data_IF_524539675544
#
_entry.id   IF_524539675544
#
_cell.length_a   1.000
_cell.length_b   1.000
_cell.length_c   1.000
_cell.angle_alpha   90.00
_cell.angle_beta   90.00
_cell.angle_gamma   90.00
#
_symmetry.space_group_name_H-M   'P 1'
#
loop_
_entity.id
_entity.type
_entity.pdbx_description
1 polymer ?
#
# COMPACT_ATOMS: atom_id res chain seq x y z
N UNK A 1 -5.20 2.65 0.85
CA UNK A 1 -4.54 1.61 0.04
C UNK A 1 -5.31 2.00 -1.41
N UNK A 2 -6.67 1.57 -1.44
CA UNK A 2 -7.63 1.73 -2.93
C UNK A 2 -6.84 3.21 -4.22
N UNK A 3 -7.19 4.36 -3.24
CA UNK A 3 -7.43 5.67 -3.71
C UNK A 3 -5.55 6.11 -4.00
N UNK A 4 -5.55 5.84 -2.71
CA UNK A 4 -4.25 6.83 -2.56
C UNK A 4 -2.92 5.85 -2.66
N UNK A 5 -2.68 5.04 -2.83
CA UNK A 5 -1.74 4.16 -2.73
C UNK A 5 -0.77 3.53 -1.39
N UNK A 6 -1.45 4.08 -0.50
CA UNK A 6 -0.95 4.63 1.12
C UNK A 6 -0.47 3.05 1.70
N UNK A 7 0.56 2.79 2.01
CA UNK A 7 1.32 1.29 2.48
C UNK A 7 1.31 1.55 3.46
N UNK A 8 2.49 2.37 3.56
CA UNK A 8 3.73 2.38 4.72
C UNK A 8 2.80 3.65 5.79
N UNK A 9 2.09 4.77 5.51
CA UNK A 9 1.88 5.74 5.99
C UNK A 9 0.38 5.46 6.80
N UNK A 10 -0.14 4.17 6.46
CA UNK A 10 -1.06 3.50 6.94
C UNK A 10 -0.73 3.38 8.79
N UNK A 11 0.85 3.17 9.06
CA UNK A 11 1.08 3.43 10.59
C UNK A 11 1.04 3.53 11.17
N UNK A 12 0.74 5.20 10.58
CA UNK A 12 0.16 6.06 11.35
C UNK A 12 -1.25 5.94 12.21
N UNK A 13 -1.70 4.95 11.98
CA UNK A 13 -3.45 4.53 12.08
C UNK A 13 -3.37 3.35 12.76
N UNK A 14 -2.28 2.65 13.04
CA UNK A 14 -2.14 1.45 13.67
C UNK A 14 -2.49 1.89 15.27
N UNK A 15 -2.42 2.85 16.18
CA UNK A 15 -2.63 3.07 17.50
C UNK A 15 -3.99 3.27 17.46
N UNK A 16 -4.52 3.62 16.51
CA UNK A 16 -5.91 4.22 16.79
C UNK A 16 -6.78 2.61 16.83
N UNK A 17 -5.98 2.00 15.59
CA UNK A 17 -6.72 0.39 15.46
C UNK A 17 -6.78 -0.08 16.94
N UNK A 18 -5.53 -0.56 17.07
CA UNK A 18 -5.01 -0.93 18.76
C UNK A 18 -6.16 -0.65 19.62
N UNK A 19 -5.93 0.93 19.90
CA UNK A 19 -7.12 1.57 20.92
C UNK A 19 -8.70 0.53 20.54
N UNK A 20 -8.41 0.53 18.91
CA UNK A 20 -10.34 0.46 18.95
C UNK A 20 -10.66 -1.20 19.58
N UNK A 21 -9.16 -2.07 19.16
CA UNK A 21 -9.48 -3.07 19.80
C UNK A 21 -9.68 -3.82 21.01
N UNK A 22 -8.78 -2.82 21.60
CA UNK A 22 -8.56 -2.81 23.37
C UNK A 22 -10.10 -2.83 24.14
N UNK A 23 -10.47 -1.29 23.51
CA UNK A 23 -11.94 -1.45 23.44
C UNK A 23 -12.83 -1.72 23.70
N UNK A 24 -12.94 -2.79 22.56
CA UNK A 24 -13.79 -4.35 22.33
C UNK A 24 -13.24 -5.22 22.90
N UNK A 25 -12.40 -4.88 24.17
CA UNK A 25 -11.59 -6.74 24.81
C UNK A 25 -11.00 -7.25 23.93
N UNK A 26 -10.71 -7.04 22.46
CA UNK A 26 -9.57 -7.64 22.06
C UNK A 26 -8.09 -7.51 21.99
N UNK A 27 -7.14 -8.21 20.93
CA UNK A 27 -5.84 -8.35 21.55
C UNK A 27 -5.43 -6.79 20.78
N UNK A 28 -3.97 -6.61 20.61
CA UNK A 28 -3.81 -5.30 20.12
C UNK A 28 -2.89 -6.07 18.40
N UNK A 29 -2.81 -7.06 18.13
CA UNK A 29 -2.44 -7.69 16.68
C UNK A 29 -3.83 -7.55 16.22
N UNK A 30 -5.27 -7.95 16.90
CA UNK A 30 -6.43 -7.98 16.28
C UNK A 30 -6.33 -6.77 15.64
N UNK A 31 -6.30 -5.20 16.34
CA UNK A 31 -6.07 -3.93 16.08
C UNK A 31 -5.33 -3.24 14.87
N UNK A 32 -3.97 -3.92 15.41
CA UNK A 32 -3.01 -3.67 14.26
C UNK A 32 -3.71 -4.62 12.83
N UNK A 33 -3.72 -5.75 12.88
CA UNK A 33 -4.14 -6.32 11.96
C UNK A 33 -5.49 -5.58 10.86
N UNK A 34 -6.45 -5.33 11.54
CA UNK A 34 -7.11 -4.36 11.04
C UNK A 34 -6.94 -2.78 9.94
N UNK A 35 -6.29 -2.55 10.69
CA UNK A 35 -5.29 -1.44 9.93
C UNK A 35 -4.78 -1.69 8.78
N UNK A 36 -3.99 -3.30 9.23
CA UNK A 36 -2.51 -2.76 8.47
C UNK A 36 -3.08 -3.97 6.94
N UNK A 37 -3.78 -5.22 7.38
CA UNK A 37 -4.59 -6.16 6.40
C UNK A 37 -5.47 -4.81 5.39
N UNK A 38 -6.22 -4.28 6.29
CA UNK A 38 -7.17 -3.66 5.15
C UNK A 38 -6.59 -2.31 4.26
N UNK A 39 -5.13 -1.85 4.78
CA UNK A 39 -4.40 -0.97 3.67
C UNK A 39 -3.93 -1.72 2.72
N UNK A 40 -3.20 -3.02 2.91
CA UNK A 40 -2.77 -3.94 2.05
C UNK A 40 -3.87 -4.60 0.92
N UNK A 41 -4.90 -4.96 1.39
CA UNK A 41 -6.13 -5.51 0.58
C UNK A 41 -6.23 -4.38 -0.23
N UNK A 42 -6.88 -2.94 0.19
CA UNK A 42 -6.98 -1.90 -0.49
C UNK A 42 -5.27 -1.43 -1.72
N UNK A 43 -4.49 -1.75 -1.12
CA UNK A 43 -2.98 -1.25 -1.71
C UNK A 43 -3.32 -2.33 -3.42
N UNK A 44 -3.13 -3.47 -2.84
CA UNK A 44 -3.15 -5.11 -3.68
C UNK A 44 -4.56 -4.74 -4.97
N UNK A 45 -5.92 -4.18 -4.11
CA UNK A 45 -7.01 -4.25 -5.59
C UNK A 45 -6.71 -2.80 -6.10
N UNK A 46 -6.08 -1.48 -5.78
CA UNK A 46 -5.34 -0.57 -6.39
C UNK A 46 -6.47 -0.27 -7.69
N UNK A 47 -7.40 0.46 -6.94
CA UNK A 47 -8.45 0.64 -8.02
C UNK A 47 -8.21 2.18 -8.85
N UNK A 48 -7.63 2.90 -7.70
CA UNK A 48 -7.57 4.32 -8.06
C UNK A 48 -5.95 4.81 -7.99
N UNK A 49 -5.16 3.58 -7.61
CA UNK A 49 -3.69 3.63 -6.84
C UNK A 49 -2.39 4.26 -8.30
N UNK A 50 -2.50 5.63 -8.04
CA UNK A 50 -1.80 5.68 -9.56
C UNK A 50 -0.41 5.89 -8.65
N UNK A 51 0.13 5.14 -7.35
CA UNK A 51 1.20 4.96 -7.41
C UNK A 51 2.34 3.45 -8.08
N UNK A 52 1.11 2.18 -8.05
CA UNK A 52 1.07 1.25 -8.95
C UNK A 52 0.61 0.66 -9.77
N UNK A 53 -0.73 0.88 -9.95
CA UNK A 53 -1.49 0.70 -10.99
C UNK A 53 -1.52 1.81 -12.29
N UNK A 54 -1.05 3.26 -11.63
CA UNK A 54 -1.43 4.29 -12.79
C UNK A 54 -0.06 4.21 -13.09
N UNK A 55 1.15 3.94 -12.50
CA UNK A 55 2.73 3.79 -13.30
C UNK A 55 2.83 2.39 -14.13
N UNK A 56 2.29 1.51 -13.79
CA UNK A 56 2.40 0.27 -14.46
C UNK A 56 1.41 0.02 -15.50
N UNK A 57 0.05 1.19 -15.46
CA UNK A 57 -0.74 1.75 -16.89
C UNK A 57 0.29 2.58 -17.44
N UNK A 58 0.61 3.32 -17.61
CA UNK A 58 1.46 4.67 -17.94
C UNK A 58 2.22 3.77 -18.91
N UNK A 59 3.29 3.04 -18.19
CA UNK A 59 4.37 2.38 -19.12
C UNK A 59 3.82 1.25 -19.84
N UNK A 60 3.02 0.42 -19.35
CA UNK A 60 2.23 -0.19 -20.61
C UNK A 60 1.22 0.76 -21.67
N UNK A 61 1.42 2.15 -21.93
CA UNK A 61 0.35 2.69 -22.58
C UNK A 61 -1.24 2.18 -22.36
N UNK A 62 -1.48 2.00 -21.88
CA UNK A 62 -3.08 2.09 -21.26
C UNK A 62 -3.78 3.01 -20.73
N UNK A 63 -5.26 3.09 -20.74
CA UNK A 63 -5.99 4.79 -20.30
C UNK A 63 -5.51 4.32 -18.72
N UNK A 64 -5.57 5.11 -17.76
CA UNK A 64 -5.27 4.98 -16.58
C UNK A 64 -6.31 4.79 -16.10
N UNK A 65 -6.07 3.87 -15.26
CA UNK A 65 -7.52 3.27 -14.36
C UNK A 65 -8.34 2.48 -14.85
N UNK A 66 -7.97 1.80 -15.98
CA UNK A 66 -8.65 0.85 -16.59
C UNK A 66 -9.13 -0.28 -16.33
N UNK A 67 -9.44 -1.62 -16.98
CA UNK A 67 -9.80 -2.30 -16.11
C UNK A 67 -10.50 -2.36 -14.55
N UNK A 68 -11.28 -1.69 -14.07
CA UNK A 68 -11.88 -0.70 -12.91
C UNK A 68 -12.80 -2.09 -12.37
N UNK A 69 -13.72 -2.68 -13.48
CA UNK A 69 -14.93 -3.78 -13.15
C UNK A 69 -14.26 -4.93 -12.00
N UNK A 70 -13.01 -5.39 -12.89
CA UNK A 70 -12.64 -6.41 -12.76
C UNK A 70 -11.66 -6.13 -11.26
N UNK A 71 -11.29 -5.17 -10.68
CA UNK A 71 -9.97 -4.36 -9.57
C UNK A 71 -11.31 -4.58 -8.39
N UNK A 72 -12.52 -4.14 -8.58
CA UNK A 72 -13.74 -3.92 -7.97
C UNK A 72 -14.40 -5.60 -7.40
N UNK A 73 -14.40 -6.13 -8.24
CA UNK A 73 -14.52 -7.68 -8.09
C UNK A 73 -13.60 -8.05 -7.36
N UNK A 74 -11.80 -7.99 -7.49
CA UNK A 74 -11.12 -8.56 -6.71
C UNK A 74 -11.33 -7.71 -5.36
N UNK A 75 -10.99 -6.62 -5.04
CA UNK A 75 -11.28 -5.90 -3.83
C UNK A 75 -12.32 -6.60 -2.85
N UNK A 76 -13.72 -6.51 -3.55
CA UNK A 76 -14.90 -7.41 -2.63
C UNK A 76 -14.38 -8.54 -2.04
N UNK A 77 -13.80 -9.26 -3.25
CA UNK A 77 -13.29 -11.26 -2.63
C UNK A 77 -12.00 -11.22 -1.22
N UNK A 78 -11.51 -10.15 -2.15
CA UNK A 78 -9.90 -9.95 -0.98
C UNK A 78 -9.95 -8.60 0.45
N UNK A 79 -11.35 -7.87 0.75
CA UNK A 79 -12.02 -8.02 1.83
C UNK A 79 -12.90 -8.33 2.74
N UNK A 80 -13.61 -9.25 1.69
CA UNK A 80 -14.45 -10.28 2.49
C UNK A 80 -13.71 -11.78 3.30
N UNK A 81 -12.35 -11.87 2.13
CA UNK A 81 -11.47 -13.47 2.86
C UNK A 81 -10.81 -12.24 4.09
N UNK A 82 -10.20 -11.40 3.82
CA UNK A 82 -9.43 -10.75 5.13
C UNK A 82 -10.48 -10.21 6.44
N UNK A 83 -11.49 -9.86 5.91
CA UNK A 83 -12.72 -9.45 7.13
C UNK A 83 -13.04 -10.88 8.20
N UNK A 84 -13.22 -11.93 7.45
CA UNK A 84 -13.65 -13.41 7.83
C UNK A 84 -12.29 -13.75 8.06
N UNK A 85 -11.14 -13.40 7.92
CA UNK A 85 -9.93 -14.44 8.98
C UNK A 85 -9.52 -13.35 10.25
N UNK A 86 -9.75 -11.84 10.01
CA UNK A 86 -9.91 -11.18 11.19
C UNK A 86 -10.91 -11.48 12.21
N UNK A 87 -12.34 -11.51 11.81
CA UNK A 87 -13.04 -11.80 12.84
C UNK A 87 -13.20 -13.26 13.15
N UNK A 88 -12.48 -14.15 12.69
CA UNK A 88 -12.25 -15.55 12.93
C UNK A 88 -11.01 -15.54 14.69
N UNK A 89 -10.24 -14.64 14.09
CA UNK A 89 -9.04 -15.24 15.17
C UNK A 89 -9.63 -13.84 16.03
N UNK A 90 -10.27 -12.99 16.42
CA UNK A 90 -11.07 -12.00 17.26
C UNK A 90 -11.80 -12.78 17.71
N UNK A 91 -12.51 -13.63 17.34
CA UNK A 91 -13.62 -14.40 18.08
C UNK A 91 -13.04 -15.40 18.84
N UNK A 92 -11.42 -15.98 18.48
CA UNK A 92 -10.76 -16.87 18.86
C UNK A 92 -10.27 -16.35 20.06
N UNK A 93 -9.63 -15.03 19.81
CA UNK A 93 -8.98 -14.33 21.18
C UNK A 93 -10.20 -14.27 22.20
N UNK A 94 -11.15 -13.68 21.69
CA UNK A 94 -12.41 -12.88 22.97
C UNK A 94 -13.18 -14.27 23.60
N UNK A 95 -13.06 -15.62 22.66
CA UNK A 95 -13.28 -16.64 23.77
C UNK A 95 -12.04 -17.18 24.57
N UNK A 96 -10.92 -16.89 24.19
CA UNK A 96 -10.11 -17.84 24.58
C UNK A 96 -8.61 -17.06 24.58
N UNK A 97 -8.51 -16.01 25.65
CA UNK A 97 -7.39 -14.84 26.03
C UNK A 97 -6.06 -15.71 25.62
N UNK A 98 -5.75 -16.79 26.57
CA UNK A 98 -4.51 -17.73 25.97
C UNK A 98 -3.92 -18.15 24.46
N UNK A 99 -5.01 -18.09 23.97
CA UNK A 99 -4.51 -17.90 22.24
C UNK A 99 -3.93 -16.95 21.69
N UNK A 100 -3.94 -15.81 22.36
CA UNK A 100 -3.82 -14.47 21.50
C UNK A 100 -2.19 -14.67 20.58
N UNK A 101 -1.72 -14.36 20.17
CA UNK A 101 -0.34 -14.29 19.47
C UNK A 101 0.45 -13.69 20.63
N UNK A 102 0.04 -12.42 21.34
CA UNK A 102 1.16 -11.93 22.44
C UNK A 102 1.17 -12.38 23.73
N UNK A 103 -0.08 -13.53 23.30
CA UNK A 103 -0.09 -14.25 24.81
C UNK A 103 0.87 -14.32 26.25
N UNK A 104 0.97 -13.84 27.24
CA UNK A 104 2.62 -13.65 28.17
C UNK A 104 3.41 -12.77 28.10
N UNK A 105 3.57 -11.92 26.78
CA UNK A 105 4.43 -10.87 26.44
C UNK A 105 4.49 -10.04 27.41
N UNK A 106 5.25 -9.29 28.34
CA UNK A 106 4.89 -8.49 29.09
C UNK A 106 4.44 -6.65 28.16
N UNK A 107 3.76 -6.14 28.64
CA UNK A 107 3.31 -4.81 28.08
C UNK A 107 4.23 -3.52 28.70
N UNK A 108 5.20 -3.69 27.55
CA UNK A 108 6.07 -2.74 27.73
C UNK A 108 5.63 -1.17 27.57
N UNK A 109 4.20 -0.84 27.10
CA UNK A 109 3.55 0.13 27.22
C UNK A 109 2.20 0.03 27.12
N UNK A 110 1.69 0.75 28.52
CA UNK A 110 0.45 1.03 28.82
C UNK A 110 0.55 2.11 27.71
N UNK A 111 -0.92 1.83 26.23
CA UNK A 111 -1.39 2.61 26.04
C UNK A 111 -1.95 3.53 26.86
N UNK A 112 -1.48 4.37 27.90
CA UNK A 112 -2.80 5.18 29.00
C UNK A 112 -3.10 6.44 27.87
N UNK A 113 -4.70 6.63 27.14
CA UNK A 113 -4.71 7.60 26.80
C UNK A 113 -5.18 8.68 28.06
N UNK A 114 -3.98 9.21 28.66
CA UNK A 114 -4.51 10.43 29.47
C UNK A 114 -4.96 11.87 28.66
N UNK A 115 -5.78 11.85 28.09
CA UNK A 115 -6.41 13.18 27.99
C UNK A 115 -7.78 12.77 26.40
N UNK A 116 -8.41 11.88 26.72
CA UNK A 116 -9.58 11.28 25.92
C UNK A 116 -10.72 12.49 26.37
N UNK A 117 -10.40 13.34 25.84
CA UNK A 117 -11.91 14.20 26.25
C UNK A 117 -12.87 13.61 25.27
N UNK A 118 -13.84 12.71 26.57
CA UNK A 118 -15.21 11.99 25.74
C UNK A 118 -15.93 12.49 24.87
N UNK A 119 -15.66 14.08 24.61
CA UNK A 119 -16.55 15.34 23.84
C UNK A 119 -15.46 15.82 22.18
N UNK A 120 -16.05 14.94 21.08
CA UNK A 120 -15.63 15.37 19.99
C UNK A 120 -15.75 16.98 19.54
N UNK A 121 -14.39 17.73 19.72
CA UNK A 121 -14.47 19.08 19.64
C UNK A 121 -14.82 19.40 17.87
N UNK A 122 -15.55 20.48 17.82
CA UNK A 122 -16.23 20.94 16.91
C UNK A 122 -14.74 21.42 15.86
N UNK A 123 -13.59 21.92 16.19
CA UNK A 123 -12.28 21.74 15.05
C UNK A 123 -12.19 20.38 14.77
N UNK A 124 -12.45 19.20 15.49
CA UNK A 124 -12.32 18.16 14.76
C UNK A 124 -13.29 17.23 13.94
N UNK A 125 -14.14 17.79 14.34
CA UNK A 125 -15.78 17.45 13.39
C UNK A 125 -15.01 18.22 12.05
N UNK A 126 -14.92 19.58 12.25
CA UNK A 126 -14.32 20.32 10.83
C UNK A 126 -13.71 19.98 9.90
N UNK A 127 -11.95 19.67 10.92
CA UNK A 127 -10.88 18.80 10.14
C UNK A 127 -11.53 17.53 9.40
N UNK A 128 -12.19 16.43 9.96
CA UNK A 128 -12.98 15.28 9.75
C UNK A 128 -13.43 15.46 8.22
N UNK A 129 -14.38 16.45 8.08
CA UNK A 129 -15.21 17.34 6.70
C UNK A 129 -14.46 17.44 5.73
N UNK A 130 -13.30 18.50 6.36
CA UNK A 130 -12.83 18.59 5.21
C UNK A 130 -11.46 18.06 4.54
N UNK A 131 -11.27 16.98 5.04
CA UNK A 131 -10.84 15.60 4.71
C UNK A 131 -11.33 14.67 4.27
N UNK A 132 -13.11 14.38 4.12
CA UNK A 132 -13.52 13.53 3.89
C UNK A 132 -14.45 14.16 2.24
N UNK A 133 -14.12 15.99 2.30
CA UNK A 133 -14.82 17.10 1.45
C UNK A 133 -12.99 16.34 0.31
N UNK A 134 -11.91 16.72 0.43
CA UNK A 134 -10.75 16.23 0.07
C UNK A 134 -10.64 15.11 -0.89
N UNK A 135 -11.03 13.88 -0.28
CA UNK A 135 -11.56 12.49 -0.58
C UNK A 135 -11.93 12.44 -1.70
N UNK A 136 -13.46 12.94 -1.77
CA UNK A 136 -14.52 12.99 -2.51
C UNK A 136 -13.74 14.05 -3.85
N UNK A 137 -13.30 15.01 -3.91
CA UNK A 137 -12.91 15.97 -4.75
C UNK A 137 -11.77 15.01 -5.09
N UNK A 138 -10.59 13.73 -4.69
CA UNK A 138 -9.79 13.22 -5.19
C UNK A 138 -10.47 12.35 -5.78
N UNK A 139 -11.36 11.55 -5.65
CA UNK A 139 -11.66 10.36 -6.17
C UNK A 139 -12.61 10.82 -7.58
N UNK A 140 -12.94 12.49 -7.31
CA UNK A 140 -14.42 12.43 -8.89
C UNK A 140 -12.92 13.06 -9.68
N UNK A 141 -11.49 14.06 -9.17
CA UNK A 141 -10.73 13.71 -9.70
C UNK A 141 -10.09 12.96 -10.94
N UNK A 142 -9.56 11.76 -9.95
CA UNK A 142 -9.10 10.56 -10.71
C UNK A 142 -9.84 9.89 -11.78
N UNK A 143 -11.50 9.72 -11.30
CA UNK A 143 -12.35 9.09 -11.89
C UNK A 143 -12.83 10.21 -12.98
N UNK A 144 -12.72 10.83 -13.50
CA UNK A 144 -13.57 12.53 -14.02
C UNK A 144 -12.89 13.17 -15.00
N UNK A 145 -11.74 13.30 -14.25
CA UNK A 145 -10.64 14.80 -15.18
C UNK A 145 -9.17 13.93 -15.40
N UNK A 146 -9.19 12.98 -15.17
CA UNK A 146 -7.35 12.22 -15.32
C UNK A 146 -6.47 12.66 -14.49
N UNK A 147 -6.98 13.10 -13.53
CA UNK A 147 -5.80 13.65 -12.48
C UNK A 147 -4.78 12.71 -11.91
N UNK A 148 -3.46 13.51 -12.02
CA UNK A 148 -2.16 12.45 -11.90
C UNK A 148 -1.47 13.06 -10.71
N UNK A 149 -0.53 12.94 -10.94
CA UNK A 149 0.56 13.37 -9.44
C UNK A 149 0.62 14.38 -9.09
N UNK A 150 0.43 15.76 -9.96
CA UNK A 150 0.68 17.04 -9.63
C UNK A 150 -0.60 17.57 -9.03
N UNK A 151 -1.64 17.14 -9.58
CA UNK A 151 -2.83 18.11 -8.96
C UNK A 151 -3.43 16.93 -7.72
N UNK A 152 -2.98 15.57 -7.47
CA UNK A 152 -3.12 15.31 -6.12
C UNK A 152 -2.09 15.81 -5.21
N UNK A 153 -0.87 15.98 -5.53
CA UNK A 153 -0.13 16.50 -4.62
C UNK A 153 -0.44 18.19 -4.51
N UNK A 154 -1.22 18.94 -5.11
CA UNK A 154 -1.55 19.99 -4.99
C UNK A 154 -2.96 20.13 -4.04
N UNK A 155 -3.79 19.20 -4.09
CA UNK A 155 -5.01 18.91 -3.21
C UNK A 155 -4.16 18.45 -1.73
N UNK A 156 -3.74 17.66 -1.74
CA UNK A 156 -3.10 17.09 -0.22
C UNK A 156 -2.31 18.50 0.53
N UNK A 157 -1.22 19.10 -0.41
CA UNK A 157 -1.28 20.53 0.13
C UNK A 157 -2.24 21.30 1.02
N UNK A 158 -3.00 21.65 -0.25
CA UNK A 158 -4.30 22.11 -0.08
C UNK A 158 -4.98 21.79 1.63
N UNK A 159 -5.21 20.52 1.12
CA UNK A 159 -6.04 19.73 2.56
C UNK A 159 -5.11 20.05 3.92
N UNK A 160 -4.05 19.99 3.79
CA UNK A 160 -2.60 19.83 5.06
C UNK A 160 -3.07 21.37 5.40
N UNK A 161 -2.41 22.16 4.37
CA UNK A 161 -2.76 23.89 5.42
C UNK A 161 -4.44 23.96 5.79
N UNK A 162 -5.36 23.53 4.79
CA UNK A 162 -6.68 24.29 5.73
C UNK A 162 -6.93 23.51 7.07
N UNK A 163 -6.47 21.90 7.09
CA UNK A 163 -6.89 21.48 8.62
C UNK A 163 -6.02 22.01 9.12
N UNK A 164 -4.51 22.37 9.04
CA UNK A 164 -3.53 23.04 9.84
C UNK A 164 -4.88 24.30 10.55
N UNK A 165 -4.81 25.39 9.66
CA UNK A 165 -5.47 26.81 9.93
C UNK A 165 -6.75 26.10 10.99
N UNK A 166 -7.19 25.52 10.66
CA UNK A 166 -8.50 24.75 11.08
C UNK A 166 -8.41 24.84 12.70
N UNK A 167 -7.03 23.49 12.85
CA UNK A 167 -6.64 22.93 13.80
C UNK A 167 -6.15 24.52 15.52
N UNK A 168 -5.90 25.73 14.39
CA UNK A 168 -5.46 26.82 15.58
C UNK A 168 -3.95 26.65 14.98
N UNK A 169 -3.00 26.11 14.29
CA UNK A 169 -1.84 26.27 14.06
C UNK A 169 -1.49 27.88 13.27
N UNK A 170 -0.23 28.10 13.87
CA UNK A 170 0.02 29.26 12.93
C UNK A 170 0.78 28.86 11.62
N UNK A 171 1.00 29.66 10.89
CA UNK A 171 1.53 29.39 9.69
C UNK A 171 3.35 28.45 9.53
N UNK A 172 3.79 29.20 10.97
CA UNK A 172 5.36 28.67 11.11
C UNK A 172 5.31 26.86 11.53
N UNK A 173 4.09 26.70 12.36
CA UNK A 173 3.70 25.48 12.73
C UNK A 173 3.73 24.85 11.83
N UNK A 174 2.77 24.68 10.68
CA UNK A 174 2.37 24.28 9.91
C UNK A 174 3.27 24.04 8.73
N UNK A 175 4.30 24.67 8.75
CA UNK A 175 5.64 24.46 7.99
C UNK A 175 6.60 23.72 8.45
N UNK A 176 6.92 23.54 9.62
CA UNK A 176 7.30 22.56 10.45
C UNK A 176 6.90 20.83 10.32
N UNK A 177 5.28 21.29 10.54
CA UNK A 177 4.70 20.01 10.33
C UNK A 177 5.32 19.17 8.86
N UNK A 178 4.59 20.40 7.85
CA UNK A 178 5.27 19.16 6.81
C UNK A 178 6.61 18.91 6.56
N UNK A 179 7.57 20.00 7.20
CA UNK A 179 8.75 19.54 7.09
C UNK A 179 8.93 18.10 7.76
N UNK A 180 8.66 17.76 8.91
CA UNK A 180 8.83 16.59 9.48
C UNK A 180 8.03 15.70 8.96
N UNK A 181 6.81 15.79 8.16
CA UNK A 181 6.21 14.70 6.98
C UNK A 181 7.32 14.43 6.27
N UNK A 182 7.95 15.45 5.18
CA UNK A 182 8.77 15.40 4.76
C UNK A 182 10.03 14.38 4.69
N UNK A 183 10.51 14.60 5.95
CA UNK A 183 11.77 13.54 6.41
C UNK A 183 11.57 12.09 6.91
N UNK A 184 10.34 11.72 6.80
CA UNK A 184 9.79 10.34 6.83
C UNK A 184 9.33 9.82 5.51
N UNK A 185 9.72 10.56 4.96
CA UNK A 185 9.24 9.99 3.10
C UNK A 185 10.62 9.87 2.49
N UNK A 186 12.08 10.38 2.43
CA UNK A 186 13.10 10.96 2.36
C UNK A 186 14.01 9.46 1.92
N UNK A 187 13.74 8.53 2.72
CA UNK A 187 14.09 7.19 2.39
C UNK A 187 13.59 6.77 1.41
N UNK A 188 11.99 6.51 1.41
CA UNK A 188 11.40 6.12 0.54
C UNK A 188 11.89 6.80 -1.17
N UNK A 189 11.98 8.24 -1.07
CA UNK A 189 12.03 9.03 -2.57
C UNK A 189 13.66 8.09 -3.00
N UNK A 190 14.92 8.22 -2.25
CA UNK A 190 16.06 8.18 -2.11
C UNK A 190 16.54 6.32 -2.54
N UNK A 191 15.48 5.47 -2.12
CA UNK A 191 14.74 3.98 -2.78
C UNK A 191 14.72 4.05 -3.95
N UNK A 192 13.77 5.08 -4.36
CA UNK A 192 12.96 4.94 -6.06
C UNK A 192 13.73 5.64 -6.90
N UNK A 193 14.79 6.38 -6.52
CA UNK A 193 16.10 6.94 -7.10
C UNK A 193 16.90 6.08 -7.18
N UNK A 194 17.49 5.15 -6.70
CA UNK A 194 18.71 3.89 -6.72
C UNK A 194 17.62 2.72 -7.43
N UNK A 195 16.36 2.59 -7.19
CA UNK A 195 15.44 2.06 -8.09
C UNK A 195 15.46 1.73 -9.45
N UNK A 196 15.50 3.28 -10.23
CA UNK A 196 15.66 3.67 -11.21
C UNK A 196 16.96 3.77 -12.17
N UNK A 197 18.15 3.72 -11.17
CA UNK A 197 19.40 3.69 -11.64
C UNK A 197 19.72 2.41 -12.20
N UNK A 198 19.03 1.08 -11.36
CA UNK A 198 18.82 -0.30 -12.09
C UNK A 198 18.79 -0.31 -13.46
N UNK A 199 17.47 0.17 -13.69
CA UNK A 199 16.80 -0.07 -15.18
C UNK A 199 17.86 0.78 -15.96
N UNK A 200 18.32 2.05 -15.81
CA UNK A 200 19.42 2.72 -16.27
C UNK A 200 20.63 2.30 -16.67
N UNK A 201 21.30 1.16 -15.84
CA UNK A 201 22.40 0.38 -15.98
C UNK A 201 21.97 -0.79 -16.75
N UNK A 202 20.93 -1.38 -16.78
CA UNK A 202 20.80 -2.42 -16.94
C UNK A 202 20.20 -2.37 -18.79
N UNK A 203 19.88 -1.17 -19.05
CA UNK A 203 19.78 -0.74 -20.24
C UNK A 203 20.86 -0.07 -21.26
N UNK A 204 21.35 1.03 -20.38
CA UNK A 204 22.84 0.90 -21.02
C UNK A 204 23.94 -0.28 -21.18
N UNK A 205 23.97 -1.22 -20.29
CA UNK A 205 24.79 -1.98 -20.71
C UNK A 205 24.06 -2.84 -21.62
N UNK A 206 23.50 -3.02 -22.33
CA UNK A 206 21.94 -4.10 -23.49
C UNK A 206 21.81 -5.18 -22.54
N UNK A 207 21.60 -5.24 -21.19
CA UNK A 207 21.67 -6.84 -20.68
C UNK A 207 19.96 -6.81 -20.65
N UNK A 208 19.43 -5.72 -20.45
CA UNK A 208 17.96 -5.14 -20.74
C UNK A 208 16.96 -7.07 -21.76
N UNK A 209 17.87 -6.80 -22.74
CA UNK A 209 17.04 -7.71 -24.16
C UNK A 209 17.47 -8.93 -23.52
N UNK A 210 18.19 -9.14 -22.93
CA UNK A 210 19.49 -10.36 -22.93
C UNK A 210 17.93 -11.10 -21.46
N UNK A 211 17.36 -10.38 -20.94
CA UNK A 211 16.61 -10.35 -19.46
C UNK A 211 15.10 -10.84 -20.20
N UNK A 212 14.89 -9.90 -21.13
CA UNK A 212 13.50 -10.13 -22.01
C UNK A 212 13.52 -11.76 -22.35
N UNK A 213 14.82 -11.89 -23.09
CA UNK A 213 14.79 -12.78 -24.12
C UNK A 213 14.50 -14.10 -23.04
N UNK A 214 15.13 -14.21 -21.77
CA UNK A 214 15.27 -15.11 -21.18
C UNK A 214 13.66 -15.29 -20.13
N UNK A 215 12.78 -14.35 -19.81
CA UNK A 215 11.54 -14.36 -19.68
C UNK A 215 10.64 -14.89 -20.31
N UNK A 216 10.83 -14.40 -21.99
CA UNK A 216 10.06 -14.76 -22.86
C UNK A 216 10.26 -16.35 -23.10
N UNK A 217 11.17 -16.82 -23.34
CA UNK A 217 11.69 -18.46 -23.18
C UNK A 217 10.61 -19.13 -22.47
N UNK A 218 11.29 -18.38 -21.23
CA UNK A 218 10.39 -19.55 -19.71
C UNK A 218 8.98 -19.01 -19.83
N UNK A 219 8.56 -18.17 -20.12
CA UNK A 219 6.78 -17.66 -20.60
C UNK A 219 5.94 -18.59 -21.75
N UNK A 220 6.99 -18.86 -22.15
CA UNK A 220 6.79 -19.41 -24.16
C UNK A 220 6.84 -21.13 -23.64
N UNK A 221 7.42 -21.42 -22.95
CA UNK A 221 7.48 -23.13 -22.80
C UNK A 221 5.78 -23.32 -21.72
N UNK A 222 5.57 -22.11 -21.25
CA UNK A 222 3.90 -22.50 -20.89
C UNK A 222 3.02 -22.61 -21.89
N UNK A 223 2.03 -23.53 -21.64
CA UNK A 223 0.72 -23.58 -21.97
C UNK A 223 0.14 -22.31 -21.96
N UNK A 224 -1.03 -21.66 -23.21
CA UNK A 224 -1.62 -20.19 -22.91
C UNK A 224 -1.85 -19.75 -21.39
N UNK A 225 -2.68 -21.05 -21.27
CA UNK A 225 -3.71 -20.67 -19.74
C UNK A 225 -3.13 -20.64 -18.85
N UNK A 226 -1.66 -20.85 -18.57
CA UNK A 226 -1.03 -20.34 -17.26
C UNK A 226 -0.18 -19.46 -17.96
N UNK A 227 0.49 -18.68 -18.48
CA UNK A 227 1.36 -17.67 -19.33
C UNK A 227 1.32 -16.64 -18.35
N UNK A 228 -0.02 -15.98 -18.06
CA UNK A 228 -0.05 -15.12 -16.69
C UNK A 228 0.29 -15.47 -15.66
N UNK A 229 0.34 -16.77 -15.08
CA UNK A 229 0.51 -16.99 -13.83
C UNK A 229 1.99 -16.92 -13.37
N UNK A 230 2.68 -17.57 -14.79
CA UNK A 230 4.39 -17.59 -15.45
C UNK A 230 4.43 -15.63 -14.82
N UNK A 231 4.05 -14.83 -15.40
CA UNK A 231 4.44 -13.59 -15.95
C UNK A 231 4.08 -12.50 -14.17
N UNK A 232 3.36 -13.50 -13.54
CA UNK A 232 3.13 -13.41 -11.98
C UNK A 232 3.91 -13.90 -11.12
N UNK A 233 4.36 -14.63 -11.24
CA UNK A 233 5.67 -15.71 -10.38
C UNK A 233 6.89 -14.89 -10.66
N UNK A 234 6.75 -14.69 -12.23
CA UNK A 234 8.16 -13.87 -12.12
C UNK A 234 8.08 -12.29 -11.72
N UNK A 235 6.97 -11.76 -11.59
CA UNK A 235 6.80 -10.48 -10.60
C UNK A 235 6.98 -10.54 -9.67
N UNK A 236 6.94 -11.96 -8.84
CA UNK A 236 6.72 -12.33 -7.68
C UNK A 236 8.09 -12.43 -7.09
N UNK A 237 9.10 -13.51 -7.70
CA UNK A 237 10.59 -12.93 -7.48
C UNK A 237 11.22 -11.94 -7.80
N UNK A 238 11.36 -11.16 -8.01
CA UNK A 238 11.42 -9.50 -8.79
C UNK A 238 11.01 -8.81 -7.32
N UNK A 239 10.13 -9.09 -6.81
CA UNK A 239 9.34 -8.08 -5.32
C UNK A 239 10.52 -8.73 -4.81
N UNK A 240 10.74 -10.02 -3.95
CA UNK A 240 11.85 -10.53 -3.10
C UNK A 240 12.98 -9.31 -3.12
N UNK A 241 13.64 -8.77 -4.56
CA UNK A 241 14.33 -7.73 -4.39
C UNK A 241 14.46 -6.42 -4.77
N UNK A 242 13.29 -6.07 -5.43
CA UNK A 242 12.73 -4.55 -5.27
C UNK A 242 11.37 -4.59 -4.53
N UNK A 243 11.60 -3.68 -3.27
CA UNK A 243 10.66 -4.27 -2.06
C UNK A 243 9.50 -3.20 -2.83
N UNK A 244 9.60 -1.57 -3.16
CA UNK A 244 8.83 -0.74 -3.37
C UNK A 244 7.74 -1.00 -4.45
N UNK A 245 6.51 -1.13 -4.66
CA UNK A 245 6.09 -1.12 -5.43
C UNK A 245 5.92 -0.21 -7.30
N UNK A 246 5.80 1.00 -6.33
CA UNK A 246 6.42 1.78 -7.18
C UNK A 246 7.61 1.84 -8.50
N UNK A 247 8.86 1.70 -7.43
CA UNK A 247 9.97 0.70 -8.20
C UNK A 247 10.21 -0.31 -8.79
N UNK A 248 9.45 -1.01 -8.39
CA UNK A 248 9.35 -2.19 -9.21
C UNK A 248 8.18 -2.40 -10.15
N UNK A 249 7.43 -1.32 -10.37
CA UNK A 249 6.68 -0.85 -11.37
C UNK A 249 7.54 -0.41 -12.59
N UNK A 250 8.81 0.47 -12.40
CA UNK A 250 9.38 1.45 -13.06
C UNK A 250 10.72 0.55 -13.83
N UNK A 251 10.88 -0.58 -12.63
CA UNK A 251 11.89 -1.12 -13.40
C UNK A 251 11.19 -2.45 -14.21
N UNK A 252 10.13 -3.23 -13.95
CA UNK A 252 9.92 -4.26 -14.78
C UNK A 252 8.77 -3.74 -15.61
N UNK A 253 7.96 -2.70 -15.87
CA UNK A 253 6.97 -3.03 -16.72
C UNK A 253 7.47 -2.74 -17.88
N UNK A 254 8.57 -1.63 -17.81
CA UNK A 254 9.05 -1.80 -19.44
C UNK A 254 10.26 -3.07 -20.10
N UNK A 255 10.12 -4.65 -19.38
CA UNK A 255 10.24 -5.36 -19.64
C UNK A 255 9.48 -6.66 -20.04
N UNK A 256 8.47 -6.40 -18.80
CA UNK A 256 7.20 -6.90 -18.77
C UNK A 256 6.45 -7.00 -20.51
N UNK A 257 6.18 -5.56 -20.49
CA UNK A 257 4.61 -5.03 -21.86
C UNK A 257 5.53 -5.49 -23.21
N UNK A 258 6.93 -5.56 -23.71
CA UNK A 258 7.27 -6.56 -24.44
C UNK A 258 7.33 -7.64 -24.41
N UNK A 259 7.33 -8.48 -23.35
CA UNK A 259 7.24 -9.79 -23.23
C UNK A 259 5.98 -10.36 -23.45
N UNK A 260 4.46 -9.56 -22.62
CA UNK A 260 3.11 -9.70 -22.76
C UNK A 260 2.98 -9.87 -24.39
N UNK A 261 3.28 -8.77 -24.86
CA UNK A 261 2.90 -8.74 -26.51
C UNK A 261 3.59 -9.73 -27.03
N UNK A 262 4.59 -10.46 -27.12
CA UNK A 262 5.65 -11.18 -27.84
C UNK A 262 4.95 -12.76 -27.16
N UNK A 263 4.40 -13.52 -26.16
CA UNK A 263 3.76 -14.62 -25.68
C UNK A 263 2.15 -13.87 -26.10
N UNK A 264 1.36 -13.34 -26.23
CA UNK A 264 -0.05 -13.21 -26.95
C UNK A 264 -0.67 -12.68 -25.96
N UNK A 265 -0.49 -12.02 -24.47
CA UNK A 265 -0.89 -11.62 -23.52
C UNK A 265 -0.95 -10.32 -23.36
N UNK A 266 -2.62 -9.66 -23.29
CA UNK A 266 -2.73 -8.63 -23.31
C UNK A 266 -2.20 -7.53 -22.22
N UNK A 267 -1.54 -6.25 -22.50
CA UNK A 267 -1.06 -5.55 -21.74
C UNK A 267 -1.08 -5.35 -20.18
N UNK A 268 -2.72 -5.04 -20.39
CA UNK A 268 -3.94 -5.32 -18.63
C UNK A 268 -3.65 -6.81 -18.07
N UNK A 269 -3.44 -7.59 -18.83
CA UNK A 269 -3.18 -8.84 -17.79
C UNK A 269 -1.88 -8.64 -17.26
N UNK A 270 -0.46 -8.08 -18.05
CA UNK A 270 0.62 -8.29 -17.58
C UNK A 270 0.37 -6.73 -16.28
N UNK A 271 -0.06 -5.92 -16.62
CA UNK A 271 -0.48 -5.05 -14.89
C UNK A 271 -1.03 -5.85 -14.22
N UNK A 272 -2.24 -6.33 -14.28
CA UNK A 272 -2.97 -7.00 -13.62
C UNK A 272 -1.86 -8.41 -12.55
N UNK A 273 -0.72 -9.01 -13.29
CA UNK A 273 0.28 -9.96 -12.85
C UNK A 273 1.37 -8.89 -12.04
N UNK A 274 1.81 -7.95 -12.42
CA UNK A 274 2.11 -7.22 -11.49
C UNK A 274 1.51 -6.44 -10.16
N UNK A 275 0.58 -6.38 -10.42
CA UNK A 275 -0.18 -5.36 -9.18
C UNK A 275 -0.35 -6.23 -8.29
N UNK A 276 -1.12 -7.72 -8.16
CA UNK A 276 -1.73 -8.57 -7.48
C UNK A 276 -0.51 -9.34 -6.42
N UNK A 277 0.68 -9.19 -7.25
CA UNK A 277 2.03 -9.69 -6.42
C UNK A 277 2.10 -8.89 -5.04
N UNK A 278 1.80 -7.64 -5.01
CA UNK A 278 2.38 -6.94 -4.52
C UNK A 278 1.48 -6.98 -2.97
N UNK A 279 0.26 -7.11 -2.47
CA UNK A 279 -0.21 -8.32 -1.68
C UNK A 279 0.68 -9.28 -0.81
N UNK A 280 1.46 -9.95 -1.79
CA UNK A 280 2.26 -10.77 -0.40
C UNK A 280 3.51 -10.23 0.04
N UNK A 281 4.36 -9.61 -0.22
CA UNK A 281 5.06 -8.43 0.42
C UNK A 281 4.41 -7.57 1.75
N UNK A 282 3.28 -7.02 2.07
CA UNK A 282 2.49 -6.15 2.82
C UNK A 282 2.47 -7.08 3.60
N UNK A 283 2.34 -8.36 3.66
CA UNK A 283 1.88 -9.43 4.55
C UNK A 283 3.23 -10.09 5.23
N UNK A 284 4.43 -10.15 4.22
CA UNK A 284 5.52 -10.54 5.02
C UNK A 284 5.98 -9.19 5.73
N UNK A 285 6.16 -7.78 4.99
CA UNK A 285 6.44 -6.97 5.88
C UNK A 285 5.68 -7.00 7.11
N UNK A 286 4.72 -7.12 7.60
CA UNK A 286 4.03 -7.47 8.66
C UNK A 286 4.03 -8.15 9.75
N UNK A 287 4.87 -9.38 9.19
CA UNK A 287 4.92 -10.98 9.71
C UNK A 287 6.10 -10.85 10.59
N UNK A 288 6.95 -9.87 9.39
CA UNK A 288 8.58 -9.93 9.66
C UNK A 288 8.72 -8.83 10.57
N UNK A 289 8.15 -8.03 10.50
CA UNK A 289 8.10 -6.46 11.69
C UNK A 289 7.60 -7.12 12.59
N UNK A 290 6.54 -7.79 13.08
CA UNK A 290 6.01 -8.17 14.26
C UNK A 290 6.71 -9.62 14.73
N UNK A 291 7.97 -10.42 14.07
CA UNK A 291 8.90 -11.41 14.78
C UNK A 291 10.01 -10.38 14.63
N UNK A 292 10.59 -9.12 14.15
CA UNK A 292 11.64 -8.43 14.31
C UNK A 292 11.59 -7.66 15.74
N UNK A 293 10.34 -7.08 15.95
CA UNK A 293 9.84 -6.21 17.21
C UNK A 293 10.11 -7.52 18.29
N UNK A 294 9.42 -8.14 18.24
CA UNK A 294 9.02 -9.32 19.61
C UNK A 294 10.33 -9.96 19.51
N UNK A 295 11.62 -10.26 18.86
CA UNK A 295 12.90 -10.71 19.50
C UNK A 295 13.97 -9.30 19.95
N UNK A 296 13.36 -8.10 18.98
CA UNK A 296 14.44 -7.58 19.16
C UNK A 296 13.91 -7.05 20.99
N UNK A 297 13.00 -7.11 21.24
CA UNK A 297 12.35 -6.69 22.88
C UNK A 297 12.85 -7.50 23.99
N UNK A 298 13.83 -8.43 23.47
CA UNK A 298 13.55 -9.57 24.47
C UNK A 298 15.54 -9.12 24.70
N UNK A 299 15.88 -7.73 24.30
CA UNK A 299 17.61 -7.66 24.50
C UNK A 299 17.95 -6.23 24.81
N UNK A 300 16.82 -5.82 25.38
CA UNK A 300 17.25 -4.30 26.50
C UNK A 300 17.21 -4.12 27.00
#
# INVERSE_FOLDING_TARGET
GFTMGMSSEVMIFVPIGITLALFLGLDKVTGTAMIALGAAVGFTAGLLNPFNVGVAQDIAELQLFSGMAYRVFILVVLLAATSAYIICYARKVAAHPEKSVIYGIPEDQEYTFDNATDTITVRQIAVLVVMALGFGILIYGLSKKGWYFEEMSGLFIFMGVICGFISGYGPSRIAREFGEGAKGIIVGCLIIGIARTVEVILSDANILDTIVYGIVNIVNVMPDSIKAVGMFLCQSLINCVIVSGTGQAAVTMPLMVPVSDLVGISRQTSVLAFQYFQCHHHLWDILLYQRFHTVNGLSS
#
